data_IF_342280881090
#
_entry.id   IF_342280881090
#
_cell.length_a   1.000
_cell.length_b   1.000
_cell.length_c   1.000
_cell.angle_alpha   90.00
_cell.angle_beta   90.00
_cell.angle_gamma   90.00
#
_symmetry.space_group_name_H-M   'P 1'
#
loop_
_entity.id
_entity.type
_entity.pdbx_description
1 polymer ?
#
# COMPACT_ATOMS: atom_id res chain seq x y z
N UNK A 1 -5.19 22.28 -3.60
CA UNK A 1 -5.27 22.00 -2.49
C UNK A 1 -3.53 22.60 -1.67
N UNK A 2 -3.45 23.39 -0.33
CA UNK A 2 -2.46 24.00 0.00
C UNK A 2 -1.91 22.83 0.76
N UNK A 3 -1.32 22.02 0.63
CA UNK A 3 -0.97 21.17 1.72
C UNK A 3 0.90 21.08 2.32
N UNK A 4 1.13 21.25 3.55
CA UNK A 4 2.61 21.35 4.40
C UNK A 4 2.84 20.09 4.69
N UNK A 5 3.86 19.72 4.19
CA UNK A 5 4.71 18.21 4.55
C UNK A 5 5.77 18.72 5.51
N UNK A 6 5.42 18.21 6.25
CA UNK A 6 7.08 18.23 7.37
C UNK A 6 7.87 17.13 7.47
N UNK A 7 8.94 17.31 7.12
CA UNK A 7 10.15 16.18 6.54
C UNK A 7 10.27 16.43 5.23
N UNK A 8 11.43 16.31 4.62
CA UNK A 8 11.91 15.75 3.40
C UNK A 8 12.95 14.53 3.07
N UNK A 9 12.64 13.48 4.10
CA UNK A 9 13.09 12.32 3.88
C UNK A 9 12.06 11.51 3.50
N UNK A 10 12.42 10.70 2.81
CA UNK A 10 12.28 9.30 2.46
C UNK A 10 10.42 9.92 2.03
N UNK A 11 9.77 9.59 2.76
CA UNK A 11 8.05 9.72 2.97
C UNK A 11 7.81 10.77 2.26
N UNK A 12 8.21 11.68 2.99
CA UNK A 12 7.74 13.14 2.83
C UNK A 12 8.05 13.56 1.28
N UNK A 13 9.54 13.34 0.70
CA UNK A 13 9.72 13.67 -0.48
C UNK A 13 9.27 13.26 -1.79
N UNK A 14 9.17 11.87 -1.42
CA UNK A 14 8.46 11.07 -2.25
C UNK A 14 6.49 11.71 -2.27
N UNK A 15 6.09 11.76 -1.04
CA UNK A 15 4.58 12.51 -1.05
C UNK A 15 4.26 13.80 -1.64
N UNK A 16 5.34 14.29 -2.04
CA UNK A 16 5.51 15.77 -2.26
C UNK A 16 5.99 15.56 -3.84
N UNK A 17 6.60 14.59 -4.23
CA UNK A 17 6.72 14.30 -5.78
C UNK A 17 5.71 13.77 -6.50
N UNK A 18 4.69 13.04 -5.53
CA UNK A 18 3.44 12.65 -5.89
C UNK A 18 2.51 13.83 -6.05
N UNK A 19 2.32 14.37 -5.00
CA UNK A 19 1.06 15.38 -4.74
C UNK A 19 1.49 16.72 -6.22
N UNK A 20 2.65 17.20 -6.61
CA UNK A 20 3.14 17.82 -7.23
C UNK A 20 3.04 17.66 -8.86
N UNK A 21 2.90 16.51 -8.96
CA UNK A 21 1.92 16.32 -10.53
C UNK A 21 0.34 16.56 -10.42
N UNK A 22 -0.02 16.57 -9.49
CA UNK A 22 -1.63 17.32 -9.30
C UNK A 22 -1.98 18.24 -8.85
N UNK A 23 -1.42 19.52 -9.55
CA UNK A 23 -1.69 20.49 -9.52
C UNK A 23 -2.30 21.15 -7.57
N UNK A 24 -1.55 20.48 -6.83
CA UNK A 24 -1.49 21.01 -5.49
C UNK A 24 -0.91 22.29 -4.99
N UNK A 25 -0.32 23.40 -4.18
CA UNK A 25 0.27 24.03 -3.46
C UNK A 25 0.78 23.46 -2.52
N UNK A 26 1.99 22.99 -3.11
CA UNK A 26 3.15 22.07 -1.65
C UNK A 26 3.84 22.80 -1.22
N UNK A 27 4.18 22.71 0.28
CA UNK A 27 5.02 23.44 0.99
C UNK A 27 5.95 22.44 1.59
N UNK A 28 7.18 21.99 1.75
CA UNK A 28 7.66 20.97 2.23
C UNK A 28 8.81 21.67 3.27
N UNK A 29 8.48 21.33 4.95
CA UNK A 29 9.43 21.86 6.15
C UNK A 29 10.61 20.88 6.10
N UNK A 30 11.50 21.06 6.44
CA UNK A 30 13.10 20.06 6.71
C UNK A 30 14.04 21.38 7.71
N UNK A 31 14.87 20.81 8.50
CA UNK A 31 16.10 21.30 8.72
C UNK A 31 17.09 21.13 7.69
N UNK A 32 16.93 19.95 6.99
CA UNK A 32 18.11 19.91 6.03
C UNK A 32 18.04 20.62 5.00
N UNK A 33 18.53 21.57 3.98
CA UNK A 33 19.09 22.24 3.31
C UNK A 33 18.80 21.96 1.91
N UNK A 34 20.10 20.46 2.13
CA UNK A 34 20.42 20.04 0.95
C UNK A 34 19.28 19.22 0.23
N UNK A 35 18.05 18.34 0.88
CA UNK A 35 17.78 17.75 0.81
C UNK A 35 16.20 18.81 0.34
N UNK A 36 16.24 20.21 0.75
CA UNK A 36 15.17 20.83 0.49
C UNK A 36 15.52 21.62 -0.97
N UNK A 37 16.31 21.55 -1.23
CA UNK A 37 17.35 21.97 -2.64
C UNK A 37 16.99 21.17 -3.88
N UNK A 38 17.53 19.46 -3.28
CA UNK A 38 17.21 18.39 -4.02
C UNK A 38 15.83 18.73 -4.76
N UNK A 39 14.35 18.26 -3.98
CA UNK A 39 13.25 18.36 -4.38
C UNK A 39 12.86 20.03 -4.87
N UNK A 40 13.63 21.11 -4.54
CA UNK A 40 13.22 22.60 -5.33
C UNK A 40 13.99 22.29 -6.68
N UNK A 41 14.64 21.74 -6.85
CA UNK A 41 14.98 21.53 -8.45
C UNK A 41 14.22 20.57 -9.49
N UNK A 42 13.35 19.69 -8.93
CA UNK A 42 12.96 18.55 -9.45
C UNK A 42 11.38 18.67 -9.55
N UNK A 43 10.86 19.60 -8.62
CA UNK A 43 9.85 19.80 -8.39
C UNK A 43 9.12 21.19 -8.03
N UNK A 44 8.31 21.48 -9.22
CA UNK A 44 7.45 23.24 -8.54
C UNK A 44 6.85 23.31 -7.24
N UNK A 45 7.74 23.21 -6.24
CA UNK A 45 6.84 23.48 -4.72
C UNK A 45 7.82 24.37 -3.85
N UNK A 46 7.54 24.65 -3.19
CA UNK A 46 7.90 25.81 -1.93
C UNK A 46 8.35 25.02 -1.02
N UNK A 47 9.31 25.63 -0.23
CA UNK A 47 10.61 25.18 0.80
C UNK A 47 10.61 25.90 1.81
N UNK A 48 10.38 25.66 3.30
CA UNK A 48 11.16 26.12 4.38
C UNK A 48 11.85 25.42 5.32
N UNK A 49 13.11 25.95 5.63
CA UNK A 49 14.22 25.65 6.43
C UNK A 49 13.98 25.87 7.78
N UNK A 50 13.72 24.71 8.86
CA UNK A 50 13.07 24.93 10.01
C UNK A 50 12.67 23.98 10.40
N UNK A 51 12.65 23.83 12.24
CA UNK A 51 12.13 22.94 12.64
C UNK A 51 10.44 23.29 12.88
N UNK A 52 10.05 22.13 12.37
CA UNK A 52 9.08 21.40 11.94
C UNK A 52 7.67 21.80 12.64
N UNK A 53 8.15 22.02 14.18
CA UNK A 53 7.26 22.14 15.25
C UNK A 53 6.76 23.63 15.72
N UNK A 54 7.83 24.47 15.28
CA UNK A 54 8.10 25.75 15.40
C UNK A 54 6.92 26.42 14.74
N UNK A 55 6.17 27.34 15.73
CA UNK A 55 5.07 28.09 15.74
C UNK A 55 5.59 29.09 13.93
N UNK A 56 6.79 29.68 14.27
CA UNK A 56 7.23 30.79 13.46
C UNK A 56 7.45 30.11 11.78
N UNK A 57 8.21 29.11 12.07
CA UNK A 57 8.37 27.94 10.95
C UNK A 57 6.62 27.61 10.27
N UNK A 58 5.99 27.07 10.39
CA UNK A 58 4.57 26.90 10.45
C UNK A 58 3.97 27.68 9.91
N UNK A 59 4.04 28.83 10.39
CA UNK A 59 3.77 30.19 9.49
C UNK A 59 4.45 30.68 8.63
N UNK A 60 6.00 30.65 8.71
CA UNK A 60 6.56 30.86 7.28
C UNK A 60 6.10 29.65 6.44
N UNK A 61 5.71 28.88 6.33
CA UNK A 61 5.03 27.74 5.44
C UNK A 61 3.73 27.74 5.43
N UNK A 62 3.10 28.57 5.53
CA UNK A 62 1.50 29.03 5.36
C UNK A 62 0.68 28.23 6.10
N UNK A 63 0.76 28.09 6.86
CA UNK A 63 -0.21 27.09 7.91
C UNK A 63 -1.35 28.11 8.18
N UNK A 64 -1.44 29.56 8.00
CA UNK A 64 -2.56 29.96 8.39
C UNK A 64 -3.70 29.81 7.33
N UNK A 65 -3.43 29.23 5.64
CA UNK A 65 -4.62 28.98 5.01
C UNK A 65 -3.65 27.44 4.17
N UNK A 66 -3.59 26.55 5.07
CA UNK A 66 -3.43 25.54 4.83
C UNK A 66 -4.61 24.74 4.87
N UNK A 67 -4.81 23.85 4.13
CA UNK A 67 -6.01 23.09 3.71
C UNK A 67 -5.16 21.62 4.80
N UNK A 68 -4.27 21.39 4.50
CA UNK A 68 -3.90 20.03 5.23
C UNK A 68 -2.46 20.33 5.68
N UNK A 69 -2.55 19.55 6.97
CA UNK A 69 -0.75 19.42 7.23
C UNK A 69 -0.40 18.02 7.24
N UNK A 70 0.67 17.45 6.65
CA UNK A 70 1.31 16.26 7.11
C UNK A 70 2.27 16.03 7.41
N UNK A 71 2.27 15.25 8.97
CA UNK A 71 3.70 15.45 9.46
C UNK A 71 4.48 13.77 9.67
N UNK A 72 5.64 14.32 8.69
CA UNK A 72 6.12 12.44 8.62
C UNK A 72 7.58 12.65 9.04
N UNK A 73 8.03 13.90 9.94
CA UNK A 73 9.84 13.88 10.58
C UNK A 73 9.93 12.12 11.12
N UNK A 74 10.96 12.27 10.98
CA UNK A 74 11.46 10.98 12.06
C UNK A 74 11.52 11.24 13.67
N UNK A 75 10.61 12.03 14.40
CA UNK A 75 10.67 11.81 15.61
C UNK A 75 9.08 12.15 15.78
N UNK A 76 8.69 11.34 16.48
CA UNK A 76 7.01 11.30 17.10
C UNK A 76 6.38 12.53 17.59
N UNK A 77 7.37 12.99 18.77
CA UNK A 77 7.04 14.02 19.27
C UNK A 77 6.86 15.21 18.75
N UNK A 78 8.17 15.65 17.81
CA UNK A 78 7.59 16.60 16.73
C UNK A 78 6.46 16.65 15.80
N UNK A 79 6.32 15.75 15.01
CA UNK A 79 4.93 15.59 14.86
C UNK A 79 3.15 15.55 15.55
N UNK A 80 3.43 15.30 16.44
CA UNK A 80 2.38 15.30 17.53
C UNK A 80 2.42 17.01 17.81
N UNK A 81 3.23 17.72 18.44
CA UNK A 81 3.63 18.73 18.67
C UNK A 81 3.24 19.97 17.50
N UNK A 82 3.50 19.49 16.36
CA UNK A 82 3.31 19.87 15.04
C UNK A 82 1.52 20.49 14.80
N UNK A 83 1.12 19.25 14.98
CA UNK A 83 -0.41 18.90 14.80
C UNK A 83 -1.33 20.04 15.76
N UNK A 84 -0.60 20.01 17.39
CA UNK A 84 -1.00 20.75 18.05
C UNK A 84 -0.77 21.96 17.63
N UNK A 85 0.38 22.79 17.31
CA UNK A 85 0.25 23.67 17.06
C UNK A 85 -0.10 24.37 15.92
N UNK A 86 -0.49 23.54 14.69
CA UNK A 86 -1.41 23.50 13.76
C UNK A 86 -2.61 23.70 13.73
N UNK A 87 -3.26 23.18 14.60
CA UNK A 87 -4.41 22.97 15.29
C UNK A 87 -4.69 24.57 16.16
N UNK A 88 -4.60 24.63 16.89
CA UNK A 88 -4.64 25.70 17.81
C UNK A 88 -4.09 27.27 17.69
N UNK A 89 -2.87 27.06 17.19
CA UNK A 89 -2.67 28.37 16.31
C UNK A 89 -3.08 29.07 14.99
N UNK A 90 -3.35 27.63 13.73
CA UNK A 90 -3.71 28.29 12.55
C UNK A 90 -5.00 27.41 12.35
N UNK A 91 -5.62 26.59 13.18
CA UNK A 91 -6.98 26.07 12.68
C UNK A 91 -6.77 25.38 11.54
N UNK A 92 -5.59 23.95 11.28
CA UNK A 92 -5.87 24.32 9.87
C UNK A 92 -6.43 23.05 9.94
N UNK A 93 -7.51 22.72 8.88
CA UNK A 93 -8.75 21.81 9.10
C UNK A 93 -8.19 20.52 9.13
N UNK A 94 -6.88 20.06 8.11
CA UNK A 94 -6.70 18.47 8.30
C UNK A 94 -5.32 18.09 8.74
N UNK A 95 -4.99 17.24 10.01
CA UNK A 95 -3.58 17.01 10.49
C UNK A 95 -3.61 15.73 9.72
N UNK A 96 -2.94 15.04 9.61
CA UNK A 96 -1.83 13.36 9.25
C UNK A 96 -0.97 13.63 10.26
N UNK A 97 -0.33 12.39 10.91
CA UNK A 97 1.01 12.41 12.00
C UNK A 97 1.11 10.96 11.76
N UNK A 98 2.87 10.65 11.31
CA UNK A 98 3.12 9.48 11.68
C UNK A 98 3.73 9.30 12.56
N UNK A 99 2.94 8.38 13.64
CA UNK A 99 3.16 7.52 14.64
C UNK A 99 4.09 6.45 14.92
N UNK A 100 5.15 6.16 15.48
CA UNK A 100 5.22 4.67 15.36
C UNK A 100 5.46 4.13 16.95
N UNK A 101 6.02 4.79 17.69
CA UNK A 101 6.08 4.34 18.97
C UNK A 101 4.67 3.67 19.97
N UNK A 102 4.66 2.57 19.85
CA UNK A 102 3.12 1.82 20.58
C UNK A 102 2.86 1.86 21.85
N UNK A 103 4.09 2.85 22.49
CA UNK A 103 3.51 3.29 24.05
C UNK A 103 2.41 5.01 23.71
N UNK A 104 2.51 5.65 22.17
CA UNK A 104 1.48 6.63 21.88
C UNK A 104 0.29 6.01 21.43
N UNK A 105 0.17 4.74 20.61
CA UNK A 105 -0.85 4.15 19.92
C UNK A 105 -1.90 3.48 21.15
N UNK A 106 -1.09 2.84 22.00
CA UNK A 106 -2.17 1.94 22.89
C UNK A 106 -2.81 3.00 23.54
N UNK A 107 -2.37 4.26 24.03
CA UNK A 107 -3.34 5.33 24.46
C UNK A 107 -4.21 6.17 23.97
N UNK A 108 -5.65 5.79 23.52
CA UNK A 108 -6.65 5.98 22.57
C UNK A 108 -7.32 7.36 22.75
N UNK A 109 -7.05 8.22 24.05
CA UNK A 109 -7.55 8.86 24.34
C UNK A 109 -6.36 10.66 23.82
N UNK A 110 -5.43 9.74 24.21
CA UNK A 110 -3.93 10.70 23.61
C UNK A 110 -4.41 12.07 22.57
N UNK A 111 -5.44 10.91 21.31
CA UNK A 111 -5.08 11.52 20.07
C UNK A 111 -6.91 11.96 19.89
N UNK A 112 -7.31 12.26 20.98
CA UNK A 112 -8.86 12.63 20.53
C UNK A 112 -8.16 14.43 20.21
N UNK A 113 -9.66 14.74 19.62
CA UNK A 113 -9.50 15.98 19.64
C UNK A 113 -9.50 17.86 20.59
N UNK A 114 -9.12 17.05 21.45
CA UNK A 114 -9.05 18.37 22.68
C UNK A 114 -7.65 17.70 23.61
N UNK A 115 -7.50 16.73 23.01
CA UNK A 115 -5.92 16.65 23.42
C UNK A 115 -4.82 17.31 22.31
N UNK A 116 -4.26 15.78 21.74
CA UNK A 116 -3.10 16.18 20.84
C UNK A 116 -4.08 15.33 19.44
N UNK A 117 -4.90 16.74 19.02
CA UNK A 117 -5.59 16.77 17.53
C UNK A 117 -4.96 16.31 15.90
N UNK A 118 -4.89 15.29 16.32
CA UNK A 118 -4.77 14.13 14.83
C UNK A 118 -5.76 13.95 14.58
N UNK A 119 -6.36 13.96 13.26
CA UNK A 119 -7.11 13.54 12.49
C UNK A 119 -6.77 12.24 11.98
N UNK A 120 -5.83 11.69 11.52
CA UNK A 120 -5.38 10.61 10.40
C UNK A 120 -3.98 10.15 11.30
N UNK A 121 -3.81 9.26 11.89
CA UNK A 121 -2.72 8.42 12.57
C UNK A 121 -2.06 7.09 11.25
N UNK A 122 -0.86 7.34 10.95
CA UNK A 122 -0.35 6.78 9.93
C UNK A 122 0.87 5.96 10.86
N UNK A 123 0.69 4.51 10.92
CA UNK A 123 1.76 3.46 11.39
C UNK A 123 2.50 3.21 10.53
N UNK A 124 3.21 2.91 9.69
CA UNK A 124 3.89 2.29 8.41
C UNK A 124 4.51 0.79 9.09
N UNK A 125 4.81 0.43 10.43
CA UNK A 125 4.99 -0.35 10.62
C UNK A 125 3.72 -1.54 10.54
N UNK A 126 2.54 -0.56 11.13
CA UNK A 126 1.17 -1.83 10.39
C UNK A 126 0.95 -2.16 9.36
N UNK A 127 0.77 -1.13 8.34
CA UNK A 127 0.98 -1.26 6.84
C UNK A 127 1.65 -1.95 6.01
N UNK A 128 2.83 -1.86 6.44
CA UNK A 128 3.89 -2.62 5.90
C UNK A 128 3.13 -4.75 6.83
N UNK A 129 3.05 -4.73 7.84
CA UNK A 129 2.75 -6.16 8.68
C UNK A 129 1.76 -6.63 7.47
N UNK A 130 0.47 -5.41 7.36
CA UNK A 130 -0.83 -5.98 7.07
C UNK A 130 -0.03 -6.58 5.61
N UNK A 131 0.37 -5.70 4.82
CA UNK A 131 0.22 -6.10 3.47
C UNK A 131 1.43 -7.48 3.30
N UNK A 132 2.75 -7.62 4.01
CA UNK A 132 3.24 -8.83 4.06
C UNK A 132 2.30 -10.45 4.32
N UNK A 133 1.29 -10.14 5.18
CA UNK A 133 0.38 -11.33 6.01
C UNK A 133 -0.77 -11.62 4.88
N UNK A 134 -1.19 -10.58 3.85
CA UNK A 134 -1.88 -10.56 2.80
C UNK A 134 -1.32 -11.86 1.83
N UNK A 135 0.06 -11.30 1.80
CA UNK A 135 0.89 -11.85 0.74
C UNK A 135 1.09 -13.38 1.23
N UNK A 136 1.37 -13.75 2.61
CA UNK A 136 1.54 -14.53 3.20
C UNK A 136 0.22 -15.86 3.16
N UNK A 137 -0.83 -14.85 3.06
CA UNK A 137 -2.17 -15.56 3.10
C UNK A 137 -2.72 -16.00 1.57
N UNK A 138 -2.06 -15.10 0.74
CA UNK A 138 -2.40 -15.57 -0.79
C UNK A 138 -0.51 -16.10 -1.50
N UNK A 139 -0.19 -17.33 -1.58
CA UNK A 139 1.16 -17.74 -2.46
C UNK A 139 0.80 -17.51 -3.84
N UNK A 140 1.90 -16.51 -3.93
CA UNK A 140 2.36 -16.40 -5.39
C UNK A 140 1.22 -15.25 -6.16
N UNK A 141 0.80 -14.27 -5.11
CA UNK A 141 0.66 -13.19 -5.20
C UNK A 141 1.75 -12.20 -5.17
N UNK A 142 2.01 -11.32 -5.91
CA UNK A 142 2.82 -10.52 -5.90
C UNK A 142 2.05 -9.17 -5.10
N UNK A 143 1.14 -8.79 -5.24
CA UNK A 143 0.39 -7.80 -4.48
C UNK A 143 -0.83 -8.03 -3.79
N UNK A 144 -1.37 -8.02 -2.90
CA UNK A 144 -3.07 -7.88 -2.69
C UNK A 144 -3.32 -6.67 -1.98
N UNK A 145 -4.04 -6.05 -2.56
CA UNK A 145 -4.84 -5.07 -1.83
C UNK A 145 -6.39 -5.22 -2.09
N UNK A 146 -6.94 -4.76 -0.60
CA UNK A 146 -8.34 -4.79 0.04
C UNK A 146 -9.26 -3.38 -0.33
N UNK A 147 -10.83 -3.59 -1.14
CA UNK A 147 -11.57 -2.73 -1.02
C UNK A 147 -13.08 -3.21 -0.52
N UNK A 148 -14.08 -2.10 0.07
CA UNK A 148 -14.92 -2.53 0.45
C UNK A 148 -14.65 -3.02 1.82
N UNK A 149 -14.21 -3.11 2.91
CA UNK A 149 -13.71 -3.73 3.93
C UNK A 149 -13.38 -4.99 3.55
N UNK A 150 -12.77 -5.69 2.64
CA UNK A 150 -12.05 -6.19 2.56
C UNK A 150 -12.93 -7.73 1.60
N UNK A 151 -14.26 -7.09 1.03
CA UNK A 151 -14.92 -7.76 0.52
C UNK A 151 -14.75 -8.25 -1.12
N UNK A 152 -14.13 -7.46 -1.33
CA UNK A 152 -13.10 -7.13 -2.68
C UNK A 152 -12.00 -7.06 -2.64
N UNK A 153 -11.14 -8.20 -3.38
CA UNK A 153 -9.71 -7.85 -3.50
C UNK A 153 -9.47 -7.53 -5.19
N UNK A 154 -8.18 -6.76 -5.05
CA UNK A 154 -7.10 -6.79 -6.70
C UNK A 154 -6.03 -7.45 -5.91
N UNK A 155 -6.05 -8.63 -7.21
CA UNK A 155 -4.98 -9.14 -7.01
C UNK A 155 -3.58 -8.97 -8.51
N UNK A 156 -2.10 -9.04 -7.70
CA UNK A 156 -1.10 -8.78 -8.83
C UNK A 156 -0.45 -10.35 -9.04
N UNK A 157 -0.79 -10.97 -10.52
CA UNK A 157 0.16 -12.30 -10.07
C UNK A 157 0.67 -12.32 -11.55
N UNK A 158 2.53 -12.89 -11.36
CA UNK A 158 2.99 -12.78 -12.50
C UNK A 158 1.98 -14.60 -13.36
N UNK A 159 1.78 -14.65 -14.42
CA UNK A 159 1.89 -15.21 -15.25
C UNK A 159 2.37 -16.47 -15.79
N UNK A 160 2.37 -17.87 -15.72
CA UNK A 160 3.49 -18.99 -15.66
C UNK A 160 2.78 -19.84 -17.13
N UNK A 161 3.82 -20.18 -17.52
CA UNK A 161 3.63 -21.26 -18.42
C UNK A 161 3.21 -22.45 -17.86
N UNK A 162 1.78 -22.68 -18.59
CA UNK A 162 1.03 -23.91 -17.97
C UNK A 162 -0.41 -23.54 -17.05
N UNK A 163 -0.57 -21.83 -17.30
CA UNK A 163 -1.70 -21.62 -16.70
C UNK A 163 -2.46 -21.89 -17.72
N UNK A 164 -3.75 -22.28 -17.43
CA UNK A 164 -5.10 -22.91 -18.61
C UNK A 164 -5.12 -20.73 -19.07
N UNK A 165 -5.38 -19.69 -18.88
CA UNK A 165 -5.53 -18.65 -19.59
C UNK A 165 -4.22 -17.83 -20.26
N UNK A 166 -2.95 -18.43 -19.83
CA UNK A 166 -1.88 -17.96 -20.67
C UNK A 166 -1.91 -18.75 -21.94
N UNK A 167 -1.37 -17.94 -22.61
CA UNK A 167 -1.67 -17.78 -24.64
C UNK A 167 -3.06 -18.12 -24.62
N UNK A 168 -4.06 -17.44 -24.27
CA UNK A 168 -5.50 -17.20 -24.38
C UNK A 168 -6.38 -16.06 -24.09
N UNK A 169 -7.06 -15.84 -25.14
CA UNK A 169 -7.51 -14.13 -25.04
C UNK A 169 -8.18 -14.04 -23.47
N UNK A 170 -8.07 -12.71 -23.09
CA UNK A 170 -9.27 -12.54 -22.09
C UNK A 170 -10.78 -12.82 -21.95
N UNK A 171 -11.20 -12.82 -23.06
CA UNK A 171 -12.54 -13.02 -23.22
C UNK A 171 -12.61 -14.17 -22.69
N UNK A 172 -12.60 -15.02 -23.05
CA UNK A 172 -12.20 -16.79 -23.30
C UNK A 172 -12.28 -17.16 -21.52
N UNK A 173 -12.32 -15.78 -20.52
CA UNK A 173 -11.99 -16.12 -19.32
C UNK A 173 -13.27 -16.17 -18.07
N UNK A 174 -15.07 -16.18 -18.77
CA UNK A 174 -15.81 -16.74 -18.65
C UNK A 174 -16.53 -17.85 -18.71
N UNK A 175 -15.80 -18.52 -20.40
CA UNK A 175 -15.92 -19.51 -20.38
C UNK A 175 -14.85 -20.68 -19.64
N UNK A 176 -13.94 -20.55 -19.24
CA UNK A 176 -12.66 -21.04 -17.86
C UNK A 176 -13.85 -21.21 -16.46
N UNK A 177 -13.88 -19.72 -15.88
CA UNK A 177 -14.72 -19.80 -15.44
C UNK A 177 -16.39 -19.18 -14.97
N UNK A 178 -17.05 -20.18 -15.43
CA UNK A 178 -18.50 -19.32 -15.46
C UNK A 178 -19.05 -19.58 -14.19
N UNK A 179 -18.80 -19.94 -13.29
CA UNK A 179 -19.32 -19.60 -11.85
C UNK A 179 -18.57 -18.48 -11.04
N UNK A 180 -17.29 -17.65 -11.44
CA UNK A 180 -16.47 -16.50 -10.88
C UNK A 180 -16.70 -15.84 -11.84
N UNK A 181 -17.29 -14.47 -11.15
CA UNK A 181 -16.81 -13.27 -11.67
C UNK A 181 -15.50 -12.78 -11.44
N UNK A 182 -14.88 -11.95 -12.19
CA UNK A 182 -13.42 -11.50 -12.15
C UNK A 182 -13.50 -10.88 -13.30
N UNK A 183 -12.59 -9.93 -13.17
CA UNK A 183 -12.33 -8.63 -14.53
C UNK A 183 -10.76 -8.19 -14.24
N UNK A 184 -10.43 -8.56 -15.34
CA UNK A 184 -8.87 -8.03 -15.28
C UNK A 184 -8.88 -6.60 -15.51
N UNK A 185 -7.79 -6.19 -14.41
CA UNK A 185 -8.07 -4.62 -14.30
C UNK A 185 -6.85 -3.81 -15.31
N UNK A 186 -5.33 -4.62 -14.99
CA UNK A 186 -4.45 -3.86 -16.00
C UNK A 186 -3.24 -5.77 -16.53
N UNK A 187 -2.90 -5.62 -17.18
CA UNK A 187 -1.61 -5.94 -17.34
C UNK A 187 -0.48 -5.33 -17.71
N UNK A 188 0.94 -5.61 -17.14
CA UNK A 188 2.16 -5.38 -17.29
C UNK A 188 3.11 -6.22 -18.12
N UNK A 189 3.34 -5.99 -19.27
CA UNK A 189 4.45 -6.36 -20.07
C UNK A 189 5.32 -5.70 -20.36
N UNK A 190 6.90 -6.34 -19.74
CA UNK A 190 8.05 -5.77 -19.97
C UNK A 190 8.38 -4.17 -19.70
N UNK A 191 7.57 -3.99 -17.72
CA UNK A 191 7.56 -2.76 -17.91
C UNK A 191 6.06 -1.82 -18.72
N UNK A 192 5.94 -2.31 -19.74
CA UNK A 192 4.69 -1.46 -20.64
C UNK A 192 3.17 -1.85 -19.73
N UNK A 193 2.34 -0.61 -19.71
CA UNK A 193 0.68 -1.32 -19.20
C UNK A 193 0.23 -1.36 -20.53
N UNK A 194 -0.95 -2.34 -20.24
CA UNK A 194 -1.66 -2.89 -21.39
C UNK A 194 -2.88 -2.41 -20.72
N UNK A 195 -3.99 -1.83 -21.69
CA UNK A 195 -5.35 -1.82 -21.49
C UNK A 195 -5.94 -3.26 -21.65
N UNK A 196 -6.31 -4.15 -20.54
CA UNK A 196 -7.02 -5.24 -21.09
C UNK A 196 -8.28 -4.84 -22.04
N UNK A 197 -8.56 -5.81 -22.85
CA UNK A 197 -9.48 -5.97 -23.96
C UNK A 197 -10.21 -7.30 -24.08
N UNK A 198 -11.24 -7.67 -25.12
CA UNK A 198 -11.44 -9.39 -24.81
C UNK A 198 -10.37 -10.50 -25.88
N UNK A 199 -9.83 -9.28 -26.62
CA UNK A 199 -9.05 -9.92 -27.93
C UNK A 199 -7.71 -9.79 -27.44
N UNK A 200 -7.12 -9.58 -26.13
CA UNK A 200 -5.99 -9.34 -25.24
C UNK A 200 -5.50 -10.74 -24.73
N UNK A 201 -4.04 -11.24 -25.51
CA UNK A 201 -3.68 -12.30 -24.89
C UNK A 201 -2.58 -12.19 -24.20
N UNK A 202 -3.39 -13.30 -22.70
CA UNK A 202 -1.82 -13.15 -21.83
C UNK A 202 -0.81 -14.00 -22.53
N UNK A 203 0.03 -13.55 -22.14
CA UNK A 203 1.43 -13.81 -22.39
C UNK A 203 2.40 -14.25 -20.83
N UNK A 204 2.99 -15.81 -20.77
CA UNK A 204 3.88 -15.62 -19.87
C UNK A 204 4.61 -14.61 -19.38
N UNK A 205 5.02 -14.37 -17.82
CA UNK A 205 5.96 -13.44 -17.40
C UNK A 205 5.18 -12.06 -17.70
N UNK A 206 3.51 -11.86 -17.91
CA UNK A 206 3.07 -10.95 -17.39
C UNK A 206 2.78 -10.56 -15.97
N UNK A 207 2.44 -9.70 -15.80
CA UNK A 207 1.70 -9.15 -14.55
C UNK A 207 0.38 -8.57 -14.56
N UNK A 208 -0.32 -9.71 -14.09
CA UNK A 208 -1.86 -9.40 -14.16
C UNK A 208 -2.39 -9.45 -12.88
N UNK A 209 -3.01 -8.19 -13.15
CA UNK A 209 -3.89 -7.09 -12.04
C UNK A 209 -5.37 -7.78 -12.38
N UNK A 210 -6.01 -8.39 -11.51
CA UNK A 210 -7.73 -9.09 -11.56
C UNK A 210 -8.08 -8.49 -10.71
N UNK A 211 -9.22 -8.19 -10.18
CA UNK A 211 -10.49 -8.32 -9.20
C UNK A 211 -11.35 -8.89 -8.94
N UNK A 212 -11.67 -9.33 -7.66
CA UNK A 212 -12.92 -10.46 -7.21
C UNK A 212 -13.59 -10.19 -6.28
N UNK A 213 -14.16 -10.97 -6.05
CA UNK A 213 -14.72 -11.33 -4.57
C UNK A 213 -13.67 -11.78 -3.77
N UNK A 214 -13.30 -12.16 -2.77
CA UNK A 214 -12.25 -11.96 -1.53
C UNK A 214 -12.13 -13.87 -1.71
N UNK A 215 -13.67 -14.22 -2.05
CA UNK A 215 -14.04 -15.78 -2.04
C UNK A 215 -13.32 -16.67 -3.14
N UNK A 216 -13.39 -15.84 -4.60
CA UNK A 216 -12.60 -16.31 -5.64
C UNK A 216 -11.55 -16.19 -5.84
N UNK A 217 -10.97 -15.25 -5.47
CA UNK A 217 -9.38 -14.30 -5.77
C UNK A 217 -8.69 -15.82 -5.88
N UNK A 218 -8.66 -17.52 -4.83
CA UNK A 218 -7.85 -18.63 -5.28
C UNK A 218 -8.50 -19.24 -6.56
N UNK A 219 -9.15 -19.20 -7.36
CA UNK A 219 -9.75 -19.69 -8.53
C UNK A 219 -9.44 -18.91 -9.72
N UNK A 220 -9.12 -17.33 -9.54
CA UNK A 220 -8.69 -16.70 -10.48
C UNK A 220 -6.94 -16.93 -10.27
N UNK A 221 -6.67 -17.13 -9.50
CA UNK A 221 -4.81 -17.24 -9.64
C UNK A 221 -4.97 -19.04 -10.30
N UNK A 222 -5.67 -19.17 -9.77
CA UNK A 222 -5.73 -20.76 -11.27
C UNK A 222 -5.33 -20.74 -11.73
N UNK A 223 -6.30 -19.69 -12.99
CA UNK A 223 -6.11 -20.18 -14.38
C UNK A 223 -4.57 -19.19 -14.61
N UNK A 224 -4.17 -18.36 -13.76
CA UNK A 224 -2.88 -17.47 -14.43
C UNK A 224 -1.69 -18.51 -13.91
N UNK A 225 -1.72 -19.13 -12.99
CA UNK A 225 -0.57 -20.06 -12.62
C UNK A 225 -0.85 -21.40 -11.58
N UNK A 226 -0.14 -22.31 -11.71
CA UNK A 226 -0.44 -23.49 -10.80
C UNK A 226 -0.46 -22.74 -9.80
N UNK A 227 -1.61 -23.34 -8.42
CA UNK A 227 -1.35 -22.86 -7.27
C UNK A 227 -0.62 -22.93 -6.00
N UNK A 228 0.17 -22.53 -5.75
CA UNK A 228 1.27 -22.86 -4.53
C UNK A 228 0.31 -23.35 -3.27
N UNK A 229 0.85 -24.15 -2.51
CA UNK A 229 0.48 -24.26 -1.70
C UNK A 229 0.81 -23.48 -0.53
N UNK A 230 -0.24 -23.66 0.63
CA UNK A 230 -0.19 -22.79 2.16
C UNK A 230 1.18 -22.78 2.34
N UNK A 231 1.20 -21.58 2.63
CA UNK A 231 3.13 -21.53 4.09
C UNK A 231 2.78 -22.33 5.09
N UNK A 232 3.82 -23.31 5.73
CA UNK A 232 3.29 -23.81 6.88
C UNK A 232 4.54 -23.15 8.07
N UNK A 233 5.83 -23.18 7.54
CA UNK A 233 7.09 -22.77 7.96
C UNK A 233 7.36 -21.39 7.72
N UNK A 234 7.50 -20.60 8.15
CA UNK A 234 7.85 -19.12 8.16
C UNK A 234 8.89 -18.87 9.31
N UNK A 235 10.04 -18.41 8.68
CA UNK A 235 11.12 -17.99 9.06
C UNK A 235 11.42 -16.37 9.21
N UNK A 236 11.55 -15.88 10.15
CA UNK A 236 11.39 -14.25 9.98
C UNK A 236 12.73 -13.59 10.81
N UNK A 237 13.60 -12.95 9.75
CA UNK A 237 15.03 -11.78 10.59
C UNK A 237 14.68 -10.73 10.68
N UNK A 238 14.60 -10.45 12.04
CA UNK A 238 14.24 -8.92 12.85
C UNK A 238 13.46 -8.62 13.89
N UNK A 239 13.35 -9.13 15.00
CA UNK A 239 12.79 -9.32 16.14
C UNK A 239 11.91 -7.55 16.20
N UNK A 240 12.45 -6.78 15.20
CA UNK A 240 11.83 -5.34 15.45
C UNK A 240 10.39 -5.03 15.52
N UNK A 241 9.67 -4.08 15.53
CA UNK A 241 7.86 -3.84 15.45
C UNK A 241 7.56 -4.22 14.84
N UNK A 242 8.08 -4.47 12.89
CA UNK A 242 7.39 -5.22 12.10
C UNK A 242 7.51 -6.78 12.40
N UNK A 243 8.42 -7.67 12.16
CA UNK A 243 8.73 -8.55 12.88
C UNK A 243 8.17 -9.15 13.88
N UNK A 244 7.97 -8.72 14.94
CA UNK A 244 7.26 -9.01 16.18
C UNK A 244 5.56 -9.09 15.81
N UNK A 245 4.53 -8.26 14.78
CA UNK A 245 3.43 -7.92 15.03
C UNK A 245 3.40 -8.86 13.82
N UNK A 246 3.92 -9.08 13.05
CA UNK A 246 3.78 -10.18 12.01
C UNK A 246 3.45 -11.93 12.60
N UNK A 247 4.90 -12.06 13.37
CA UNK A 247 5.00 -12.58 14.45
C UNK A 247 3.62 -13.29 15.48
N UNK A 248 2.71 -12.29 16.20
CA UNK A 248 1.68 -12.49 16.61
C UNK A 248 0.88 -12.51 15.43
N UNK A 249 0.57 -12.54 14.89
CA UNK A 249 -0.83 -12.67 13.75
C UNK A 249 -0.50 -14.17 13.11
N UNK A 250 0.75 -14.42 12.96
CA UNK A 250 0.78 -15.79 12.04
C UNK A 250 0.90 -16.95 12.95
N UNK A 251 1.54 -17.12 14.47
CA UNK A 251 1.81 -17.88 14.89
C UNK A 251 0.89 -18.86 15.76
N UNK A 252 -0.53 -18.13 15.47
CA UNK A 252 -1.63 -19.30 15.63
C UNK A 252 -2.06 -19.91 14.56
N UNK A 253 -1.42 -20.10 13.42
CA UNK A 253 -1.72 -20.58 12.52
C UNK A 253 -0.50 -20.94 11.15
N UNK A 254 0.88 -20.99 11.93
CA UNK A 254 1.84 -21.43 10.72
C UNK A 254 3.26 -21.67 12.42
N UNK A 255 4.09 -22.25 11.54
CA UNK A 255 5.03 -22.29 12.49
C UNK A 255 6.04 -21.72 12.29
N UNK A 256 5.89 -20.34 13.28
CA UNK A 256 7.04 -18.95 13.04
C UNK A 256 8.72 -19.84 13.94
N UNK A 257 9.05 -18.83 13.44
CA UNK A 257 10.54 -18.78 13.99
C UNK A 257 11.24 -17.46 13.74
N UNK A 258 11.58 -16.74 14.69
CA UNK A 258 12.62 -15.05 14.16
C UNK A 258 13.98 -15.23 14.59
N UNK A 259 14.65 -14.86 13.95
CA UNK A 259 15.83 -14.99 14.32
C UNK A 259 16.05 -13.01 14.46
N UNK A 260 17.08 -13.48 15.50
CA UNK A 260 16.93 -11.48 16.40
C UNK A 260 18.66 -11.72 16.95
N UNK A 261 19.40 -10.36 16.67
CA UNK A 261 20.51 -10.66 16.92
C UNK A 261 21.38 -10.08 18.27
N UNK A 262 20.25 -9.34 18.67
CA UNK A 262 19.78 -8.58 20.42
C UNK A 262 19.78 -9.24 20.85
N UNK A 263 20.24 -9.53 22.11
CA UNK A 263 20.10 -11.05 23.43
C UNK A 263 18.99 -10.24 24.44
N UNK A 264 18.61 -9.15 24.70
CA UNK A 264 17.68 -8.38 25.22
C UNK A 264 16.28 -8.23 24.66
N UNK A 265 16.25 -8.45 23.09
CA UNK A 265 15.18 -7.89 22.51
C UNK A 265 14.71 -9.52 22.02
N UNK A 266 16.06 -10.82 22.00
CA UNK A 266 15.53 -12.42 22.08
C UNK A 266 14.40 -12.54 23.31
N UNK A 267 14.73 -11.69 24.43
CA UNK A 267 14.37 -11.77 25.81
C UNK A 267 12.49 -11.39 25.57
N UNK A 268 12.75 -10.42 25.29
CA UNK A 268 11.25 -9.69 25.46
C UNK A 268 10.35 -10.42 24.49
N UNK A 269 10.87 -10.51 23.22
CA UNK A 269 10.18 -11.58 22.53
C UNK A 269 9.48 -12.72 23.02
N UNK A 270 10.64 -13.61 23.42
CA UNK A 270 10.02 -14.48 24.23
C UNK A 270 9.34 -14.25 24.92
N UNK A 271 8.87 -13.52 25.94
CA UNK A 271 7.86 -12.89 26.71
C UNK A 271 6.62 -12.61 26.23
N UNK A 272 6.54 -12.28 25.04
CA UNK A 272 5.43 -12.02 24.71
C UNK A 272 5.05 -12.71 23.25
N UNK A 273 5.73 -13.02 22.63
CA UNK A 273 5.35 -14.25 21.67
C UNK A 273 4.75 -15.90 22.31
N UNK A 274 3.55 -16.13 22.16
CA UNK A 274 3.44 -17.69 22.48
C UNK A 274 3.57 -18.89 21.67
N UNK A 275 3.88 -18.89 20.69
CA UNK A 275 4.05 -20.20 19.94
C UNK A 275 5.45 -19.84 19.04
N UNK A 276 5.58 -18.95 18.58
CA UNK A 276 7.19 -18.67 18.25
C UNK A 276 8.41 -19.13 18.74
N UNK A 277 9.36 -19.19 18.05
CA UNK A 277 10.50 -19.45 18.46
C UNK A 277 11.37 -18.66 18.27
N UNK A 278 12.02 -18.06 19.75
CA UNK A 278 12.87 -16.90 19.30
C UNK A 278 14.39 -17.48 19.46
N UNK A 279 15.33 -16.98 18.29
CA UNK A 279 16.66 -17.68 17.65
C UNK A 279 17.39 -16.34 18.16
N UNK A 280 18.37 -16.42 19.23
CA UNK A 280 19.59 -15.55 19.28
C UNK A 280 20.24 -15.54 18.13
N UNK A 281 20.87 -15.01 17.42
CA UNK A 281 21.84 -14.83 16.26
C UNK A 281 21.82 -14.28 15.28
N UNK A 282 23.01 -14.56 14.26
CA UNK A 282 22.87 -13.51 13.04
C UNK A 282 22.58 -14.39 11.54
N UNK A 283 21.43 -13.49 11.02
CA UNK A 283 20.42 -13.88 9.47
C UNK A 283 21.70 -14.60 8.73
N UNK A 284 22.73 -14.02 8.72
CA UNK A 284 23.84 -14.41 7.71
C UNK A 284 24.64 -15.41 8.05
N UNK A 285 24.36 -15.97 9.08
CA UNK A 285 24.93 -17.43 9.71
C UNK A 285 24.56 -18.49 8.66
N UNK A 286 24.63 -18.90 7.74
CA UNK A 286 24.50 -20.24 7.07
C UNK A 286 24.78 -21.50 8.24
N UNK A 287 25.37 -21.85 9.08
CA UNK A 287 25.36 -22.39 10.40
C UNK A 287 23.81 -22.49 11.09
N UNK A 288 23.62 -21.80 11.38
CA UNK A 288 22.20 -21.35 11.84
C UNK A 288 21.02 -21.57 11.19
N UNK A 289 21.62 -21.13 10.12
CA UNK A 289 20.36 -21.67 8.93
C UNK A 289 20.46 -23.15 8.45
N UNK A 290 21.01 -23.91 8.77
CA UNK A 290 21.27 -25.16 8.18
C UNK A 290 20.80 -25.86 9.96
N UNK A 291 21.02 -25.50 10.90
CA UNK A 291 20.51 -26.08 11.98
C UNK A 291 18.80 -25.70 12.15
N UNK A 292 18.52 -24.87 11.52
CA UNK A 292 17.18 -24.74 11.73
C UNK A 292 15.94 -24.93 10.35
N UNK A 293 17.07 -26.33 9.26
CA UNK A 293 16.27 -26.49 8.06
C UNK A 293 15.94 -25.63 7.45
N UNK A 294 16.29 -24.96 6.86
CA UNK A 294 16.06 -23.46 6.02
C UNK A 294 15.78 -23.90 4.83
N UNK A 295 15.97 -25.29 4.20
CA UNK A 295 15.95 -26.02 2.97
C UNK A 295 13.87 -26.16 3.21
N UNK A 296 13.44 -26.74 4.62
CA UNK A 296 11.97 -26.69 4.76
C UNK A 296 11.37 -25.52 4.92
N UNK A 297 12.15 -24.61 4.52
CA UNK A 297 11.31 -23.18 5.04
C UNK A 297 10.56 -22.70 3.80
N UNK A 298 9.03 -22.84 4.04
CA UNK A 298 8.05 -22.13 2.83
C UNK A 298 8.59 -20.67 2.44
N UNK A 299 8.80 -19.74 3.49
CA UNK A 299 8.94 -18.42 3.00
C UNK A 299 9.41 -17.75 4.60
N UNK A 300 11.16 -17.18 3.52
CA UNK A 300 11.89 -16.25 4.91
C UNK A 300 11.40 -15.07 4.55
N UNK A 301 11.33 -14.00 5.65
CA UNK A 301 10.99 -13.19 5.61
C UNK A 301 12.26 -12.12 6.21
N UNK A 302 12.95 -11.03 5.49
CA UNK A 302 14.01 -10.59 5.78
C UNK A 302 13.33 -9.27 6.46
N UNK A 303 13.19 -8.78 7.57
CA UNK A 303 12.32 -7.32 8.02
C UNK A 303 13.51 -6.57 8.91
N UNK A 304 14.54 -6.79 9.19
CA UNK A 304 15.69 -5.99 9.63
C UNK A 304 15.33 -4.43 9.43
N UNK A 305 16.00 -3.27 10.10
CA UNK A 305 16.14 -1.92 9.50
C UNK A 305 17.35 -2.01 8.71
N UNK A 306 18.06 -2.71 8.24
CA UNK A 306 19.35 -2.46 7.66
C UNK A 306 18.93 -3.68 6.16
N UNK A 307 19.21 -2.45 5.05
CA UNK A 307 18.94 -3.51 3.93
C UNK A 307 19.73 -4.72 3.25
N UNK A 308 21.37 -4.21 3.37
CA UNK A 308 22.26 -4.93 3.06
C UNK A 308 21.88 -6.19 4.00
N UNK A 309 22.08 -6.39 5.79
CA UNK A 309 21.51 -7.58 5.84
C UNK A 309 20.54 -8.01 5.11
N UNK A 310 19.45 -7.74 4.95
CA UNK A 310 18.02 -8.29 4.11
C UNK A 310 18.48 -8.46 3.04
N UNK A 311 19.02 -8.08 2.14
CA UNK A 311 19.11 -8.63 0.91
C UNK A 311 20.09 -9.29 1.02
N UNK A 312 21.43 -9.59 1.88
CA UNK A 312 22.26 -10.64 1.47
C UNK A 312 21.43 -12.11 2.21
N UNK A 313 20.83 -11.71 3.54
CA UNK A 313 19.98 -13.13 4.47
C UNK A 313 19.52 -13.81 3.48
N UNK A 314 18.69 -12.68 2.60
CA UNK A 314 17.34 -13.57 1.69
C UNK A 314 18.19 -14.14 0.99
N UNK A 315 19.44 -13.95 0.12
CA UNK A 315 19.77 -14.17 -1.15
C UNK A 315 20.47 -15.67 -0.36
N UNK A 316 21.29 -15.74 0.46
CA UNK A 316 21.72 -16.64 1.51
C UNK A 316 20.77 -17.90 1.29
N UNK A 317 19.46 -17.54 2.14
CA UNK A 317 18.72 -18.41 2.49
C UNK A 317 17.93 -18.90 1.01
N UNK A 318 17.87 -18.69 0.31
CA UNK A 318 16.79 -18.40 -1.17
C UNK A 318 18.45 -19.85 -1.69
N UNK A 319 19.39 -19.78 -1.82
CA UNK A 319 20.61 -20.35 -2.21
C UNK A 319 20.57 -21.53 -1.18
N UNK A 320 20.07 -21.38 -0.04
CA UNK A 320 20.38 -22.86 1.22
C UNK A 320 18.74 -23.61 0.95
N UNK A 321 18.25 -23.05 -0.37
CA UNK A 321 16.41 -24.13 -0.75
C UNK A 321 15.43 -23.46 0.06
N UNK A 322 15.35 -22.42 0.66
CA UNK A 322 14.47 -21.79 1.22
C UNK A 322 13.19 -21.74 -0.52
N UNK A 323 11.75 -21.68 0.15
CA UNK A 323 11.24 -21.68 -1.33
C UNK A 323 10.83 -20.37 -2.03
N UNK A 324 11.12 -19.49 -0.91
CA UNK A 324 10.29 -18.01 -0.92
C UNK A 324 10.90 -17.14 0.08
N UNK A 325 11.56 -16.29 -0.69
CA UNK A 325 11.94 -14.90 0.26
C UNK A 325 11.58 -13.57 0.06
N UNK A 326 10.99 -13.10 0.72
CA UNK A 326 10.36 -11.51 1.34
C UNK A 326 11.61 -10.85 1.61
N UNK A 327 11.56 -9.65 1.20
CA UNK A 327 12.52 -8.38 2.07
C UNK A 327 12.15 -7.21 2.03
N UNK A 328 12.32 -6.79 3.20
CA UNK A 328 12.61 -5.21 3.68
C UNK A 328 13.53 -4.73 2.82
N UNK A 329 13.07 -3.28 1.66
CA UNK A 329 14.16 -2.47 1.26
C UNK A 329 13.48 -0.91 1.72
N UNK A 330 14.51 -0.57 1.91
CA UNK A 330 14.02 1.15 2.53
C UNK A 330 14.67 1.48 1.71
N UNK A 331 15.76 1.48 0.84
CA UNK A 331 15.98 1.83 0.04
C UNK A 331 15.76 2.01 -1.74
N UNK A 332 15.27 2.93 -2.28
CA UNK A 332 14.33 2.60 -3.49
C UNK A 332 15.40 2.01 -4.45
N UNK A 333 16.34 2.63 -4.79
CA UNK A 333 17.29 2.62 -5.72
C UNK A 333 17.85 0.43 -5.45
N UNK A 334 17.68 0.25 -4.25
CA UNK A 334 17.95 -1.24 -4.22
C UNK A 334 17.14 -2.27 -4.71
N UNK A 335 15.72 -1.62 -4.59
CA UNK A 335 14.61 -2.73 -5.25
C UNK A 335 14.68 -2.60 -6.55
N UNK A 336 15.05 -1.15 -7.35
CA UNK A 336 15.13 -1.92 -8.34
C UNK A 336 16.28 -2.87 -8.92
N UNK A 337 16.97 -3.07 -8.25
CA UNK A 337 18.35 -3.73 -8.35
C UNK A 337 18.23 -5.31 -7.63
N UNK A 338 17.60 -5.58 -7.14
CA UNK A 338 17.38 -6.48 -6.64
C UNK A 338 16.06 -7.62 -6.89
N UNK A 339 15.07 -6.80 -8.10
CA UNK A 339 13.96 -7.23 -8.22
C UNK A 339 14.12 -8.27 -9.34
N UNK A 340 13.31 -9.41 -9.65
CA UNK A 340 13.95 -10.34 -10.78
C UNK A 340 15.05 -11.08 -11.23
N UNK A 341 15.94 -11.18 -9.39
CA UNK A 341 16.84 -12.08 -9.75
C UNK A 341 16.06 -13.16 -8.56
N UNK A 342 17.27 -13.44 -7.43
CA UNK A 342 17.11 -14.45 -6.78
C UNK A 342 15.93 -13.81 -5.61
N UNK A 343 15.58 -12.65 -5.10
CA UNK A 343 14.54 -12.31 -4.30
C UNK A 343 13.19 -12.57 -4.61
N UNK A 344 12.35 -12.90 -4.60
CA UNK A 344 11.10 -13.48 -5.00
C UNK A 344 10.25 -12.15 -4.61
N UNK A 345 9.86 -11.41 -3.39
CA UNK A 345 9.43 -10.08 -2.86
C UNK A 345 9.92 -9.28 -2.51
N UNK A 346 10.62 -8.17 -3.05
CA UNK A 346 10.57 -6.69 -2.36
C UNK A 346 9.68 -5.85 -2.00
N UNK A 347 9.93 -5.65 -0.76
CA UNK A 347 8.80 -4.56 -0.21
C UNK A 347 9.26 -3.32 0.40
N UNK A 348 8.84 -2.08 -0.10
CA UNK A 348 9.31 -0.88 0.10
C UNK A 348 8.22 -0.37 1.29
N UNK A 349 8.36 0.04 2.93
CA UNK A 349 7.69 0.89 3.83
C UNK A 349 6.86 1.85 3.03
N UNK A 350 8.48 2.63 2.43
CA UNK A 350 8.08 4.37 2.02
C UNK A 350 6.49 3.84 1.00
N UNK A 351 6.46 3.07 0.30
CA UNK A 351 5.63 2.90 -0.53
C UNK A 351 4.23 2.48 -0.25
N UNK A 352 4.34 1.45 0.41
CA UNK A 352 3.25 1.29 1.50
C UNK A 352 2.52 2.41 2.12
N UNK A 353 3.35 3.24 2.95
CA UNK A 353 3.51 4.61 4.19
C UNK A 353 2.62 5.53 3.00
N UNK A 354 3.23 5.77 1.45
CA UNK A 354 2.37 6.81 0.67
C UNK A 354 1.17 6.28 -0.12
N UNK A 355 0.97 5.09 0.13
CA UNK A 355 -0.21 4.83 -0.66
C UNK A 355 -1.30 4.83 0.86
N UNK A 356 -1.45 4.73 1.73
CA UNK A 356 -2.09 4.79 2.96
C UNK A 356 -2.19 6.49 3.05
N UNK A 357 -1.52 7.43 2.93
CA UNK A 357 -1.38 8.95 3.01
C UNK A 357 -2.03 9.52 2.23
N UNK A 358 -1.93 9.32 0.65
CA UNK A 358 -2.70 9.30 -0.34
C UNK A 358 -4.23 9.13 0.28
N UNK A 359 -4.60 8.01 0.29
CA UNK A 359 -6.02 7.55 0.66
C UNK A 359 -6.67 8.79 1.18
N UNK A 360 -5.70 9.78 2.73
CA UNK A 360 -6.36 10.91 3.28
C UNK A 360 -6.53 12.45 2.43
N UNK A 361 -5.70 12.37 1.41
CA UNK A 361 -5.38 13.63 0.53
C UNK A 361 -6.25 13.65 -0.20
N UNK A 362 -6.92 13.08 -0.87
CA UNK A 362 -8.04 13.10 -2.07
C UNK A 362 -9.31 13.41 -1.78
N UNK A 363 -9.94 14.06 -2.35
CA UNK A 363 -10.92 15.09 -2.83
C UNK A 363 -12.12 13.98 -2.97
N UNK A 364 -12.89 14.45 -2.50
CA UNK A 364 -14.63 13.75 -2.32
C UNK A 364 -14.91 12.48 -1.76
N UNK A 365 -15.62 12.03 -2.62
CA UNK A 365 -16.01 10.61 -1.37
C UNK A 365 -15.40 8.93 -1.41
N UNK A 366 -13.57 9.85 -1.90
CA UNK A 366 -12.57 8.87 -1.90
C UNK A 366 -12.31 8.01 -0.37
N UNK A 367 -12.31 6.92 -0.14
CA UNK A 367 -12.69 6.10 0.78
C UNK A 367 -11.35 4.75 1.06
N UNK A 368 -10.08 4.84 -0.03
CA UNK A 368 -9.29 3.73 -0.05
C UNK A 368 -8.36 4.62 -1.61
N UNK A 369 -7.21 4.00 -1.31
CA UNK A 369 -6.14 4.44 -2.24
C UNK A 369 -5.24 3.41 -2.12
N UNK A 370 -4.19 2.93 -3.70
CA UNK A 370 -3.77 2.07 -3.52
C UNK A 370 -2.66 2.36 -4.82
N UNK A 371 -1.36 2.36 -4.59
CA UNK A 371 -0.41 2.64 -5.48
C UNK A 371 -0.10 1.34 -6.23
N UNK A 372 -0.57 1.49 -7.06
CA UNK A 372 -0.13 0.07 -8.05
C UNK A 372 1.68 0.34 -8.90
N UNK A 373 2.29 -1.13 -8.63
CA UNK A 373 4.25 -0.96 -9.19
C UNK A 373 4.81 0.51 -9.20
N UNK A 374 4.61 0.95 -7.92
CA UNK A 374 5.40 1.80 -7.28
C UNK A 374 5.05 3.21 -7.94
N UNK A 375 3.64 3.32 -8.29
CA UNK A 375 3.38 4.65 -8.75
C UNK A 375 2.65 4.85 -10.32
N UNK A 376 3.20 3.46 -10.28
CA UNK A 376 2.42 3.54 -12.39
C UNK A 376 1.31 3.74 -12.23
N UNK A 377 0.26 3.19 -11.66
CA UNK A 377 -1.59 3.47 -11.60
C UNK A 377 -1.19 3.67 -10.09
N UNK A 378 -2.63 4.03 -10.18
CA UNK A 378 -3.47 4.04 -8.93
C UNK A 378 -5.15 2.90 -9.15
N UNK A 379 -5.48 2.19 -7.99
CA UNK A 379 -6.71 1.45 -7.76
C UNK A 379 -7.73 2.40 -6.51
N UNK A 380 -8.60 3.35 -7.18
CA UNK A 380 -9.34 4.07 -6.26
C UNK A 380 -10.43 3.63 -6.09
N UNK A 381 -11.08 3.69 -4.64
CA UNK A 381 -12.01 2.92 -3.87
C UNK A 381 -13.24 4.59 -4.05
N UNK A 382 -14.08 4.89 -4.31
CA UNK A 382 -14.90 5.55 -4.64
C UNK A 382 -16.40 5.40 -3.66
N UNK A 383 -17.01 6.43 -3.35
CA UNK A 383 -18.56 5.75 -2.62
C UNK A 383 -19.22 7.08 -3.53
N UNK A 384 -20.38 6.11 -4.37
CA UNK A 384 -20.78 7.11 -4.79
C UNK A 384 -22.23 7.68 -4.27
N UNK A 385 -22.45 8.81 -4.30
CA UNK A 385 -23.52 9.83 -3.50
C UNK A 385 -24.36 10.44 -4.61
N UNK A 386 -25.74 10.85 -3.54
CA UNK A 386 -26.61 11.41 -4.42
C UNK A 386 -27.68 10.95 -5.09
N UNK A 387 -28.34 11.74 -6.34
CA UNK A 387 -29.51 10.95 -7.19
C UNK A 387 -29.06 11.07 -8.41
N UNK A 388 -29.60 10.38 -9.47
CA UNK A 388 -29.32 11.15 -10.92
C UNK A 388 -29.75 12.37 -11.56
N UNK A 389 -29.72 13.51 -10.76
CA UNK A 389 -29.63 15.02 -11.20
C UNK A 389 -28.37 15.49 -10.34
N UNK A 390 -28.39 15.00 -9.48
CA UNK A 390 -26.93 15.77 -8.33
C UNK A 390 -25.81 15.45 -8.93
N UNK A 391 -25.61 13.64 -9.23
CA UNK A 391 -24.38 12.66 -9.43
C UNK A 391 -24.25 12.92 -10.61
N UNK A 392 -22.83 12.70 -11.15
CA UNK A 392 -22.46 12.17 -12.29
C UNK A 392 -22.48 10.50 -12.34
N UNK A 393 -22.35 9.96 -11.65
CA UNK A 393 -22.57 8.29 -11.48
C UNK A 393 -23.49 7.68 -11.12
N UNK A 394 -24.28 8.24 -10.83
CA UNK A 394 -25.48 7.79 -9.71
C UNK A 394 -26.71 7.39 -10.91
N UNK A 395 -27.37 6.13 -11.14
CA UNK A 395 -28.76 6.05 -12.17
C UNK A 395 -28.15 5.84 -13.59
N UNK A 396 -26.73 5.75 -13.72
CA UNK A 396 -26.11 5.44 -14.70
C UNK A 396 -25.49 4.21 -14.81
N UNK A 397 -25.37 3.16 -16.58
CA UNK A 397 -25.14 2.02 -16.02
C UNK A 397 -23.60 2.90 -16.18
N UNK A 398 -22.49 2.09 -16.40
CA UNK A 398 -21.14 1.66 -16.48
C UNK A 398 -20.69 2.30 -18.01
N UNK A 399 -21.09 1.74 -19.05
CA UNK A 399 -21.14 2.40 -20.39
C UNK A 399 -21.55 3.74 -20.41
N UNK A 400 -22.25 4.17 -19.53
CA UNK A 400 -22.94 5.79 -19.70
C UNK A 400 -22.12 6.62 -19.05
N UNK A 401 -21.63 6.24 -17.96
CA UNK A 401 -20.16 7.11 -17.52
C UNK A 401 -19.30 7.31 -18.18
N UNK A 402 -19.15 9.01 -18.52
CA UNK A 402 -17.70 9.50 -19.26
C UNK A 402 -16.41 9.17 -18.01
N UNK A 403 -15.88 8.00 -17.92
CA UNK A 403 -15.04 8.07 -17.62
C UNK A 403 -13.89 8.58 -18.47
N UNK A 404 -12.80 9.02 -17.99
CA UNK A 404 -11.26 9.73 -18.25
C UNK A 404 -10.55 8.76 -18.56
N UNK A 405 -9.81 9.32 -19.71
CA UNK A 405 -9.20 7.79 -20.82
C UNK A 405 -7.90 7.13 -19.98
N UNK A 406 -7.72 6.34 -19.92
CA UNK A 406 -6.91 4.94 -19.35
C UNK A 406 -7.62 4.94 -17.31
N UNK A 407 -9.36 5.46 -17.38
CA UNK A 407 -9.64 4.95 -15.95
C UNK A 407 -10.66 3.62 -16.62
N UNK A 408 -10.82 2.76 -15.78
CA UNK A 408 -12.00 1.36 -15.77
C UNK A 408 -12.08 1.09 -14.58
N UNK A 409 -13.89 0.63 -14.47
CA UNK A 409 -14.26 0.57 -13.07
C UNK A 409 -14.26 -0.56 -12.76
N UNK A 410 -13.69 -1.50 -12.01
CA UNK A 410 -13.25 -2.65 -12.13
C UNK A 410 -14.32 -3.47 -11.20
N UNK A 411 -15.15 -2.68 -10.23
CA UNK A 411 -16.03 -3.79 -9.55
C UNK A 411 -16.98 -2.42 -8.74
N UNK A 412 -18.39 -2.95 -8.22
CA UNK A 412 -18.89 -2.18 -7.17
C UNK A 412 -19.68 -3.22 -6.37
N UNK A 413 -19.63 -2.59 -4.89
CA UNK A 413 -19.84 -3.12 -3.63
C UNK A 413 -20.97 -2.37 -2.93
N UNK A 414 -22.48 -3.01 -3.00
CA UNK A 414 -23.26 -3.02 -2.90
C UNK A 414 -23.72 -3.56 -1.28
N UNK A 415 -23.83 -2.83 -0.15
CA UNK A 415 -23.77 -3.58 0.82
C UNK A 415 -22.75 -4.58 1.17
N UNK A 416 -23.47 -5.90 0.85
CA UNK A 416 -22.53 -7.31 1.14
C UNK A 416 -22.46 -7.98 -0.12
N UNK A 417 -22.64 -7.36 -1.33
CA UNK A 417 -23.04 -7.89 -2.60
C UNK A 417 -21.86 -7.41 -3.79
N UNK A 418 -20.87 -8.18 -4.17
CA UNK A 418 -19.77 -7.89 -4.99
C UNK A 418 -20.53 -8.09 -6.60
N UNK A 419 -20.40 -6.94 -7.24
CA UNK A 419 -20.93 -6.93 -8.26
C UNK A 419 -19.69 -6.49 -9.33
N UNK A 420 -19.33 -7.52 -10.39
CA UNK A 420 -17.98 -7.37 -11.40
C UNK A 420 -18.70 -6.34 -12.42
N UNK A 421 -17.70 -5.66 -13.06
CA UNK A 421 -18.24 -4.36 -13.89
C UNK A 421 -18.25 -4.85 -15.23
N UNK A 422 -19.72 -4.50 -15.55
CA UNK A 422 -19.92 -4.79 -16.80
C UNK A 422 -20.53 -3.61 -17.05
N UNK A 423 -20.42 -3.91 -18.72
CA UNK A 423 -21.36 -2.27 -18.99
C UNK A 423 -22.98 -2.05 -18.71
N UNK A 424 -23.58 -3.42 -18.62
CA UNK A 424 -25.23 -3.09 -17.53
C UNK A 424 -25.09 -2.92 -16.91
N UNK A 425 -24.12 -2.59 -15.79
CA UNK A 425 -24.52 -3.08 -14.08
C UNK A 425 -24.58 -1.27 -14.16
N UNK A 426 -25.50 -1.10 -13.20
CA UNK A 426 -26.17 0.49 -12.83
C UNK A 426 -25.39 1.07 -11.18
N UNK A 427 -24.96 1.51 -11.56
CA UNK A 427 -24.35 2.48 -10.17
C UNK A 427 -25.63 3.13 -9.23
N UNK A 428 -25.54 2.94 -8.13
CA UNK A 428 -26.78 3.06 -7.05
C UNK A 428 -25.84 3.91 -5.77
N UNK A 429 -27.04 5.12 -5.29
CA UNK A 429 -26.26 5.90 -4.16
C UNK A 429 -25.86 4.68 -3.32
N UNK A 430 -24.61 4.85 -2.14
CA UNK A 430 -24.33 4.43 -1.29
C UNK A 430 -23.23 2.96 -1.59
N UNK A 431 -22.96 2.58 -3.34
CA UNK A 431 -22.33 2.02 -3.96
C UNK A 431 -20.92 2.27 -3.57
N UNK A 432 -19.92 1.05 -3.10
CA UNK A 432 -18.40 1.42 -3.33
C UNK A 432 -18.00 1.13 -4.66
N UNK A 433 -17.32 1.96 -5.29
CA UNK A 433 -16.83 1.92 -6.93
C UNK A 433 -15.42 1.57 -6.58
N UNK A 434 -14.93 0.50 -6.95
CA UNK A 434 -13.58 0.31 -7.33
C UNK A 434 -13.07 0.89 -8.56
N UNK A 435 -12.50 1.56 -8.85
CA UNK A 435 -11.73 1.78 -10.34
C UNK A 435 -10.05 1.80 -10.19
N UNK A 436 -10.02 1.85 -11.79
CA UNK A 436 -8.44 1.82 -11.96
C UNK A 436 -7.92 3.07 -12.54
N UNK A 437 -7.05 3.68 -12.58
CA UNK A 437 -5.89 4.84 -13.26
C UNK A 437 -4.87 4.63 -13.53
N UNK A 438 -4.35 4.37 -14.44
CA UNK A 438 -3.08 4.38 -15.54
C UNK A 438 -2.36 5.48 -15.32
N UNK A 439 -3.02 7.13 -16.06
CA UNK A 439 -2.86 7.95 -15.83
C UNK A 439 -3.03 8.79 -15.11
N UNK A 440 -2.14 8.78 -13.93
CA UNK A 440 -1.93 9.76 -12.53
C UNK A 440 -2.27 11.49 -13.20
N UNK A 441 -2.20 11.85 -13.78
CA UNK A 441 -2.86 12.91 -14.22
C UNK A 441 -4.68 13.51 -14.34
N UNK A 442 -5.05 11.87 -14.76
CA UNK A 442 -6.59 11.81 -14.68
C UNK A 442 -7.31 11.37 -13.42
N UNK A 443 -6.61 11.56 -11.98
CA UNK A 443 -7.30 11.43 -11.05
C UNK A 443 -8.26 12.54 -10.74
N UNK A 444 -7.64 13.73 -11.04
CA UNK A 444 -9.05 14.85 -10.57
C UNK A 444 -9.90 14.53 -10.96
N UNK A 445 -10.30 13.99 -12.51
CA UNK A 445 -11.16 13.95 -13.27
C UNK A 445 -12.20 12.83 -12.86
N UNK A 446 -11.17 11.72 -12.35
CA UNK A 446 -12.03 10.84 -11.40
C UNK A 446 -12.48 11.36 -10.13
N UNK A 447 -11.43 11.94 -9.21
CA UNK A 447 -12.24 12.36 -7.92
C UNK A 447 -13.63 13.59 -8.49
N UNK A 448 -13.50 14.73 -9.37
CA UNK A 448 -14.75 15.06 -9.76
C UNK A 448 -15.87 14.35 -10.66
N UNK A 449 -15.93 13.07 -10.78
CA UNK A 449 -16.84 12.39 -11.03
C UNK A 449 -18.10 11.75 -9.93
N UNK A 450 -17.19 11.61 -8.85
CA UNK A 450 -17.52 11.48 -7.47
C UNK A 450 -18.37 12.19 -7.03
N UNK A 451 -17.56 13.83 -7.23
CA UNK A 451 -18.31 14.89 -6.38
C UNK A 451 -19.80 15.03 -6.63
N UNK A 452 -20.27 15.34 -5.42
CA UNK A 452 -21.90 15.71 -5.78
C UNK A 452 -22.22 17.12 -5.94
N UNK A 453 -23.27 17.98 -6.96
CA UNK A 453 -23.41 18.83 -6.85
C UNK A 453 -24.05 19.54 -5.68
N UNK A 454 -23.80 20.88 -5.71
CA UNK A 454 -24.31 21.44 -4.43
C UNK A 454 -25.79 21.63 -4.31
N UNK A 455 -26.31 21.10 -4.90
CA UNK A 455 -28.27 20.96 -4.93
C UNK A 455 -28.19 19.78 -3.81
N UNK A 456 -27.33 19.28 -3.82
CA UNK A 456 -27.59 18.38 -2.89
C UNK A 456 -28.06 18.42 -1.56
N UNK A 457 -27.42 19.42 -0.88
CA UNK A 457 -27.36 20.15 0.64
C UNK A 457 -28.50 20.97 0.66
#
# INVERSE_FOLDING_TARGET
MKIIILGAGQVGGSLAEHLAYEENDITVVDTDVERLRELNTRLDIRTVTGPASYPGVLRQAGCEDADMLIAVTNTDEVNMIACQVAHTLFRTPAKIARVRATAYLTRKGLFAHDAVPIDVLITPEQVVTDHIRRLIEHPGALQVLEFAGGLVQLVAVRAFHGGPLVGQELGLLRDHMPKVATRVAAIYRRNRAIIPRGDTVIEADDEVFFIAARRDIRAVMGELRRLERNFRRILIVGGGNIGQRLAEHLEHRHQVKIIEHNFERCTQLSEHLNRTVVLHGSATSQRLLEEENIEDCDIFCALTNDDEVNIMSSMLAKRMGAKKVLTLINNAAYVDLVQGGEIDIAISPQQATIGSLLTHVRRGDIVNVHSLRRGAAEAIEAIAHGDTQSSKVVGRTISEIDLPEGTTIGAIVRGSEVLIAHDEVMVESGDHVVLFVIDKRRIRDVERLFQVGLSFF
#
